data_IF_648898093197
#
_entry.id   IF_648898093197
#
_cell.length_a   1.000
_cell.length_b   1.000
_cell.length_c   1.000
_cell.angle_alpha   90.00
_cell.angle_beta   90.00
_cell.angle_gamma   90.00
#
_symmetry.space_group_name_H-M   'P 1'
#
loop_
_entity.id
_entity.type
_entity.pdbx_description
1 polymer ?
#
# COMPACT_ATOMS: atom_id res chain seq x y z
N UNK A 1 -2.81 -7.20 -23.42
CA UNK A 1 -2.63 -8.64 -23.20
C UNK A 1 -3.08 -8.44 -21.55
N UNK A 2 -4.58 -9.08 -21.29
CA UNK A 2 -5.40 -8.96 -20.39
C UNK A 2 -4.50 -10.44 -19.49
N UNK A 3 -4.16 -9.82 -18.11
CA UNK A 3 -3.67 -10.62 -17.27
C UNK A 3 -5.33 -10.89 -15.97
N UNK A 4 -6.04 -11.54 -16.76
CA UNK A 4 -6.94 -12.47 -15.98
C UNK A 4 -6.55 -13.51 -14.58
N UNK A 5 -5.90 -12.42 -13.56
CA UNK A 5 -5.64 -12.46 -12.17
C UNK A 5 -6.67 -13.63 -11.88
N UNK A 6 -7.23 -14.74 -12.36
CA UNK A 6 -8.14 -15.62 -11.83
C UNK A 6 -8.24 -15.34 -10.65
N UNK A 7 -9.57 -15.13 -9.77
CA UNK A 7 -9.32 -14.72 -7.97
C UNK A 7 -9.01 -16.10 -7.75
N UNK A 8 -7.94 -16.29 -6.75
CA UNK A 8 -8.19 -17.39 -5.77
C UNK A 8 -9.11 -18.27 -4.87
N UNK A 9 -9.72 -19.20 -6.15
CA UNK A 9 -10.85 -20.22 -5.17
C UNK A 9 -10.33 -20.59 -3.78
N UNK A 10 -9.37 -20.69 -3.35
CA UNK A 10 -8.84 -21.43 -1.91
C UNK A 10 -7.70 -20.46 -1.28
N UNK A 11 -7.04 -20.91 -0.16
CA UNK A 11 -6.22 -20.49 0.82
C UNK A 11 -4.97 -21.09 0.28
N UNK A 12 -5.14 -22.10 -0.23
CA UNK A 12 -3.95 -22.95 -0.33
C UNK A 12 -3.38 -22.55 -1.41
N UNK A 13 -4.63 -22.21 -2.68
CA UNK A 13 -4.05 -21.88 -4.40
C UNK A 13 -2.98 -20.34 -3.49
N UNK A 14 -3.71 -19.37 -2.98
CA UNK A 14 -3.32 -18.16 -2.37
C UNK A 14 -1.61 -18.19 -1.91
N UNK A 15 -1.89 -18.96 -1.02
CA UNK A 15 -0.59 -19.10 -0.43
C UNK A 15 0.36 -20.25 -1.21
N UNK A 16 0.36 -20.69 -2.16
CA UNK A 16 1.33 -21.05 -3.26
C UNK A 16 1.80 -19.82 -4.15
N UNK A 17 1.10 -19.02 -4.47
CA UNK A 17 1.38 -17.97 -4.86
C UNK A 17 2.48 -16.93 -4.72
N UNK A 18 2.33 -16.88 -3.38
CA UNK A 18 3.42 -16.26 -2.36
C UNK A 18 4.91 -16.75 -2.10
N UNK A 19 6.05 -15.97 -2.29
CA UNK A 19 7.23 -16.49 -2.11
C UNK A 19 7.76 -16.41 -1.00
N UNK A 20 7.22 -17.79 0.08
CA UNK A 20 7.59 -18.23 1.04
C UNK A 20 8.56 -18.74 1.11
N UNK A 21 8.95 -18.66 2.53
CA UNK A 21 9.66 -20.43 3.27
C UNK A 21 8.55 -20.97 3.27
N UNK A 22 9.52 -22.26 3.72
CA UNK A 22 8.45 -23.77 3.84
C UNK A 22 8.07 -23.56 4.96
N UNK A 23 8.57 -23.09 6.24
CA UNK A 23 8.27 -23.20 7.43
C UNK A 23 7.11 -21.85 7.62
N UNK A 24 7.43 -20.23 6.44
CA UNK A 24 6.43 -19.51 6.96
C UNK A 24 5.07 -20.16 5.96
N UNK A 25 5.01 -20.86 5.13
CA UNK A 25 4.34 -21.43 4.48
C UNK A 25 2.86 -22.07 5.15
N UNK A 26 3.66 -23.33 5.97
CA UNK A 26 3.01 -23.89 6.61
C UNK A 26 2.68 -23.26 8.20
N UNK A 27 2.86 -22.32 8.41
CA UNK A 27 3.03 -21.86 9.75
C UNK A 27 1.16 -20.99 9.27
N UNK A 28 1.08 -20.02 7.64
CA UNK A 28 0.26 -19.65 7.33
C UNK A 28 -1.28 -20.52 6.93
N UNK A 29 -0.45 -21.83 6.78
CA UNK A 29 -1.58 -22.39 6.31
C UNK A 29 -2.59 -23.07 7.48
N UNK A 30 -2.18 -22.91 8.86
CA UNK A 30 -3.25 -23.38 9.18
C UNK A 30 -3.93 -21.71 9.76
N UNK A 31 -4.47 -21.01 8.89
CA UNK A 31 -5.04 -20.22 9.19
C UNK A 31 -6.67 -20.52 8.50
N UNK A 32 -7.75 -20.09 8.85
CA UNK A 32 -9.26 -20.58 8.40
C UNK A 32 -9.45 -19.54 7.51
N UNK A 33 -8.92 -18.37 7.34
CA UNK A 33 -9.74 -17.50 6.86
C UNK A 33 -8.30 -15.83 5.73
N UNK A 34 -9.12 -15.39 4.95
CA UNK A 34 -8.12 -14.73 4.01
C UNK A 34 -8.04 -13.59 5.34
N UNK A 35 -9.06 -12.80 6.02
CA UNK A 35 -8.54 -11.89 7.14
C UNK A 35 -7.76 -12.37 8.20
N UNK A 36 -7.99 -13.84 8.45
CA UNK A 36 -6.41 -13.93 9.66
C UNK A 36 -5.40 -14.54 8.88
N UNK A 37 -5.64 -14.79 7.74
CA UNK A 37 -3.91 -14.88 6.71
C UNK A 37 -3.43 -13.38 7.06
N UNK A 38 -4.32 -12.64 6.62
CA UNK A 38 -3.70 -11.08 6.14
C UNK A 38 -3.18 -10.64 8.03
N UNK A 39 -3.92 -10.70 8.45
CA UNK A 39 -3.64 -10.54 9.74
C UNK A 39 -1.89 -10.84 10.53
N UNK A 40 -2.02 -11.92 9.98
CA UNK A 40 -0.72 -12.51 10.51
C UNK A 40 1.03 -12.42 9.59
N UNK A 41 0.34 -11.98 8.04
CA UNK A 41 1.44 -11.36 7.33
C UNK A 41 1.58 -9.47 7.91
N UNK A 42 0.58 -9.20 8.25
CA UNK A 42 0.55 -7.67 8.87
C UNK A 42 1.84 -7.39 9.91
N UNK A 43 1.97 -6.26 10.12
CA UNK A 43 3.07 -5.99 10.98
C UNK A 43 2.56 -5.21 12.19
N UNK A 44 1.23 -4.74 12.11
CA UNK A 44 -0.12 -3.55 12.33
C UNK A 44 -1.19 -4.23 12.93
N UNK A 45 -1.66 -3.61 13.62
CA UNK A 45 -3.47 -4.33 13.89
C UNK A 45 -4.08 -3.20 12.38
N UNK A 46 -5.22 -4.41 12.29
CA UNK A 46 -5.43 -3.86 10.76
C UNK A 46 -7.02 -2.47 11.64
N UNK A 47 -6.81 -1.68 10.44
CA UNK A 47 -7.73 -0.53 10.88
C UNK A 47 -8.33 -0.59 9.71
N UNK A 48 -10.32 -0.55 10.36
CA UNK A 48 -10.98 -1.05 9.67
C UNK A 48 -11.25 -1.90 8.50
N UNK A 49 -12.49 -2.36 7.87
CA UNK A 49 -12.73 -3.60 7.07
C UNK A 49 -12.03 -3.89 6.03
N UNK A 50 -10.94 -3.16 5.54
CA UNK A 50 -9.71 -3.99 4.64
C UNK A 50 -8.23 -3.61 5.28
N UNK A 51 -8.49 -3.21 6.63
CA UNK A 51 -7.28 -2.95 7.01
C UNK A 51 -6.02 -4.22 7.34
N UNK A 52 -6.81 -5.34 7.67
CA UNK A 52 -6.00 -6.68 7.07
C UNK A 52 -5.14 -6.46 6.37
N UNK A 53 -5.94 -6.78 5.24
CA UNK A 53 -5.21 -6.97 3.82
C UNK A 53 -4.51 -5.51 3.44
N UNK A 54 -4.62 -4.15 3.53
CA UNK A 54 -3.54 -3.48 3.37
C UNK A 54 -2.31 -3.43 4.58
N UNK A 55 -2.85 -4.03 5.52
CA UNK A 55 -1.21 -3.98 6.34
C UNK A 55 -0.15 -4.95 6.04
N UNK A 56 -0.95 -6.02 5.07
CA UNK A 56 -0.08 -7.16 4.70
C UNK A 56 0.77 -6.80 3.45
N UNK A 57 0.47 -5.50 2.98
CA UNK A 57 0.87 -5.48 1.67
C UNK A 57 2.68 -4.97 1.73
N UNK A 58 2.96 -4.71 3.10
CA UNK A 58 4.21 -3.88 2.97
C UNK A 58 5.50 -5.44 3.38
N UNK A 59 4.94 -6.36 3.93
CA UNK A 59 5.23 -7.56 3.98
C UNK A 59 5.57 -8.27 2.98
N UNK A 60 4.46 -8.55 1.77
CA UNK A 60 4.36 -9.21 0.69
C UNK A 60 5.40 -8.20 -0.54
N UNK A 61 5.22 -7.08 -0.48
CA UNK A 61 6.17 -6.54 -1.57
C UNK A 61 7.42 -6.43 -1.08
N UNK A 62 7.88 -6.71 0.32
CA UNK A 62 9.09 -7.68 0.72
C UNK A 62 10.11 -9.03 0.45
N UNK A 63 8.50 -9.86 0.06
CA UNK A 63 8.97 -11.22 -0.12
C UNK A 63 9.69 -11.45 -1.24
N UNK A 64 9.55 -10.80 -2.23
CA UNK A 64 10.04 -11.78 -3.87
C UNK A 64 11.00 -10.46 -4.05
N UNK A 65 10.53 -8.95 -3.78
CA UNK A 65 11.49 -8.06 -4.47
C UNK A 65 11.73 -7.50 -3.59
N UNK A 66 12.21 -7.48 -2.38
CA UNK A 66 12.67 -6.54 -1.00
C UNK A 66 14.35 -6.15 -1.28
N UNK A 67 15.20 -6.68 -2.32
CA UNK A 67 16.54 -6.57 -2.53
C UNK A 67 16.43 -5.53 -4.01
N UNK A 68 15.50 -5.89 -5.00
CA UNK A 68 15.78 -5.06 -5.78
C UNK A 68 14.76 -3.67 -6.10
N UNK A 69 13.55 -3.74 -5.14
CA UNK A 69 13.19 -2.82 -4.50
C UNK A 69 13.49 -1.61 -4.02
N UNK A 70 14.18 -1.97 -2.65
CA UNK A 70 15.24 -1.39 -1.99
C UNK A 70 16.56 -0.30 -2.75
N UNK A 71 17.05 -1.34 -3.29
CA UNK A 71 17.82 -1.26 -4.23
C UNK A 71 17.80 0.30 -5.46
N UNK A 72 16.42 -0.54 -6.06
CA UNK A 72 16.05 0.83 -7.31
C UNK A 72 14.90 2.62 -6.17
N UNK A 73 15.21 2.38 -4.43
CA UNK A 73 14.60 3.41 -4.07
C UNK A 73 12.89 3.51 -4.32
N UNK A 74 12.36 2.45 -4.18
CA UNK A 74 10.87 2.32 -5.14
C UNK A 74 10.22 2.08 -4.18
N UNK A 75 10.39 2.15 -2.74
CA UNK A 75 9.29 1.61 -1.87
C UNK A 75 9.41 3.22 -1.09
N UNK A 76 7.81 3.53 -0.55
CA UNK A 76 8.13 4.67 0.17
C UNK A 76 7.33 4.80 1.22
N UNK A 77 7.20 5.41 2.45
CA UNK A 77 6.18 5.73 2.97
C UNK A 77 4.82 6.91 2.40
N UNK A 78 3.56 6.48 2.46
CA UNK A 78 2.68 7.57 2.44
C UNK A 78 2.57 8.52 3.66
N UNK A 79 1.40 9.06 3.63
CA UNK A 79 1.34 10.71 4.26
C UNK A 79 0.52 9.54 5.27
N UNK A 80 0.34 8.62 5.75
CA UNK A 80 -0.16 8.02 6.54
C UNK A 80 0.70 6.71 7.36
N UNK A 81 2.14 6.81 7.13
CA UNK A 81 3.27 5.80 7.28
C UNK A 81 3.04 4.31 6.73
N UNK A 82 2.56 4.26 5.42
CA UNK A 82 2.05 3.03 5.11
C UNK A 82 3.11 2.78 3.73
N UNK A 83 3.89 1.33 3.60
CA UNK A 83 4.49 1.23 2.64
C UNK A 83 3.35 1.42 1.54
N UNK A 84 4.33 2.68 -0.06
CA UNK A 84 3.86 2.49 -0.94
C UNK A 84 4.90 2.22 -2.37
N UNK A 85 4.37 2.26 -3.62
CA UNK A 85 5.34 2.06 -4.75
C UNK A 85 5.23 3.19 -5.10
N UNK A 86 6.73 3.99 -5.34
CA UNK A 86 6.71 5.18 -6.21
C UNK A 86 7.05 5.01 -7.67
N UNK A 87 5.64 4.72 -8.34
CA UNK A 87 5.29 4.70 -9.56
C UNK A 87 4.95 5.66 -10.28
N UNK A 88 4.62 7.06 -9.41
CA UNK A 88 4.33 8.33 -10.52
C UNK A 88 5.20 9.32 -9.65
N UNK A 89 5.86 10.36 -10.67
CA UNK A 89 6.20 11.16 -9.89
C UNK A 89 5.03 12.11 -8.70
N UNK A 90 5.59 12.64 -7.36
CA UNK A 90 4.77 13.02 -6.23
C UNK A 90 4.12 13.70 -6.98
N UNK A 91 2.21 14.19 -7.13
CA UNK A 91 1.94 15.32 -7.35
C UNK A 91 1.75 16.88 -6.24
N UNK A 92 2.99 17.67 -6.45
CA UNK A 92 2.39 18.78 -5.99
C UNK A 92 1.92 19.60 -6.82
N UNK A 93 0.23 19.80 -5.79
CA UNK A 93 -0.94 20.70 -6.27
C UNK A 93 -0.13 21.77 -5.76
N UNK A 94 -0.39 22.94 -6.36
CA UNK A 94 -0.10 24.63 -5.68
C UNK A 94 -1.19 24.40 -4.76
N UNK A 95 -0.77 25.42 -4.14
CA UNK A 95 -1.84 25.39 -2.78
C UNK A 95 -3.06 26.42 -4.09
N UNK A 96 -4.23 26.24 -3.69
CA UNK A 96 -5.13 27.50 -4.06
C UNK A 96 -5.60 28.45 -2.74
N UNK A 97 -4.79 29.03 -2.63
CA UNK A 97 -4.51 29.87 -1.65
C UNK A 97 -4.60 31.29 -2.76
N UNK A 98 -6.04 31.90 -2.31
CA UNK A 98 -5.41 33.20 -3.37
C UNK A 98 -4.20 34.00 -2.14
N UNK A 99 -3.31 34.33 -3.31
CA UNK A 99 -2.41 35.63 -2.69
C UNK A 99 -3.21 36.74 -2.11
N UNK A 100 -2.99 36.87 -1.05
CA UNK A 100 -3.63 37.63 0.19
C UNK A 100 -3.98 39.10 -0.26
N UNK A 101 -3.00 39.72 -1.70
CA UNK A 101 -2.94 40.90 -2.08
C UNK A 101 -3.81 41.13 -3.38
N UNK A 102 -4.41 39.70 -3.87
CA UNK A 102 -5.21 39.85 -5.32
C UNK A 102 -6.24 39.69 -4.78
N UNK A 103 -6.95 39.49 -3.77
CA UNK A 103 -8.12 39.45 -2.87
C UNK A 103 -8.55 40.15 -1.68
N UNK A 104 -7.32 41.08 -1.48
CA UNK A 104 -7.74 42.18 -0.42
C UNK A 104 -9.06 43.15 -1.06
N UNK A 105 -10.42 43.08 -0.94
CA UNK A 105 -11.08 44.14 -1.03
C UNK A 105 -10.86 46.28 -0.93
N UNK A 106 -9.88 46.05 -0.35
CA UNK A 106 -9.16 47.76 0.01
C UNK A 106 -8.44 47.81 -1.36
N UNK A 107 -7.81 46.87 -1.99
CA UNK A 107 -6.92 46.92 -3.29
C UNK A 107 -7.87 47.32 -4.23
N UNK A 108 -8.98 46.39 -4.20
CA UNK A 108 -9.33 46.58 -5.73
C UNK A 108 -10.65 47.68 -5.33
N UNK A 109 -11.48 48.53 -4.40
CA UNK A 109 -11.83 49.47 -4.28
C UNK A 109 -11.31 50.63 -4.41
N UNK A 110 -9.60 50.34 -4.61
CA UNK A 110 -8.70 51.63 -4.77
C UNK A 110 -8.30 51.61 -6.07
N UNK A 111 -9.31 50.99 -6.88
CA UNK A 111 -8.76 50.74 -8.49
C UNK A 111 -9.93 51.41 -9.04
#
# INVERSE_FOLDING_TARGET
>A
MSNSSERPESLGEYLAHLPLSDEQRAELATCTSFSELHRRLSAQPPSGENGAVQGSVGSRLTLDSAAEMQEAEMLALDASGRVCLKATPPIRRTRVIPEPWRTNILIRAWR
#
